data_IF_257825663331
#
_entry.id   IF_257825663331
#
_cell.length_a   1.000
_cell.length_b   1.000
_cell.length_c   1.000
_cell.angle_alpha   90.00
_cell.angle_beta   90.00
_cell.angle_gamma   90.00
#
_symmetry.space_group_name_H-M   'P 1'
#
loop_
_entity.id
_entity.type
_entity.pdbx_description
1 polymer ?
#
# COMPACT_ATOMS: atom_id res chain seq x y z
N UNK A 1 25.71 -10.00 8.47
CA UNK A 1 24.96 -10.70 9.11
C UNK A 1 25.23 -12.39 8.77
N UNK A 2 25.76 -12.94 9.71
CA UNK A 2 25.67 -14.72 9.82
C UNK A 2 24.83 -15.16 9.36
N UNK A 3 23.22 -14.69 10.06
CA UNK A 3 22.04 -15.02 10.14
C UNK A 3 20.87 -14.23 8.91
N UNK A 4 20.27 -14.89 7.73
CA UNK A 4 19.53 -14.41 7.01
C UNK A 4 18.19 -15.43 7.19
N UNK A 5 17.03 -14.20 7.06
CA UNK A 5 15.59 -14.86 7.20
C UNK A 5 15.02 -13.94 5.69
N UNK A 6 14.22 -15.02 5.24
CA UNK A 6 13.49 -14.15 3.92
C UNK A 6 12.65 -15.67 3.20
N UNK A 7 12.56 -15.35 1.85
CA UNK A 7 11.69 -16.13 1.32
C UNK A 7 12.71 -16.81 0.24
N UNK A 8 12.66 -17.86 -0.76
CA UNK A 8 13.08 -18.22 -1.57
C UNK A 8 12.68 -18.19 -3.06
N UNK A 9 13.31 -16.78 -3.63
CA UNK A 9 12.87 -16.32 -5.20
C UNK A 9 13.35 -17.11 -6.14
N UNK A 10 14.46 -17.74 -6.17
CA UNK A 10 14.97 -18.91 -6.90
C UNK A 10 15.51 -19.81 -6.98
N UNK A 11 15.92 -20.85 -7.11
CA UNK A 11 16.25 -21.80 -6.44
C UNK A 11 16.97 -22.69 -7.93
N UNK A 12 18.50 -22.73 -7.30
CA UNK A 12 18.85 -23.75 -9.05
C UNK A 12 19.48 -25.21 -8.26
N UNK A 13 19.49 -25.90 -8.71
CA UNK A 13 20.59 -27.28 -8.11
C UNK A 13 21.21 -27.49 -8.87
N UNK A 14 22.60 -27.70 -8.56
CA UNK A 14 23.82 -28.38 -9.00
C UNK A 14 24.41 -29.53 -8.15
N UNK A 15 24.61 -30.35 -8.31
CA UNK A 15 25.30 -31.45 -8.27
C UNK A 15 24.99 -31.74 -6.46
N UNK A 16 25.65 -31.64 -5.28
CA UNK A 16 25.12 -31.67 -3.92
C UNK A 16 24.88 -30.40 -3.28
N UNK A 17 24.75 -29.46 -3.93
CA UNK A 17 24.20 -28.04 -3.63
C UNK A 17 23.11 -27.20 -4.52
N UNK A 18 22.30 -26.71 -3.66
CA UNK A 18 20.97 -26.02 -4.02
C UNK A 18 21.61 -24.32 -3.50
N UNK A 19 21.27 -23.67 -5.08
CA UNK A 19 21.87 -22.35 -4.85
C UNK A 19 20.51 -21.83 -4.63
N UNK A 20 20.56 -20.63 -3.67
CA UNK A 20 18.76 -20.10 -3.66
C UNK A 20 18.90 -18.57 -3.30
N UNK A 21 18.36 -18.00 -4.02
CA UNK A 21 18.24 -16.66 -3.87
C UNK A 21 17.09 -16.18 -3.02
N UNK A 22 17.85 -15.71 -2.14
CA UNK A 22 16.36 -15.00 -0.77
C UNK A 22 16.47 -13.80 -1.06
N UNK A 23 15.45 -13.68 -0.44
CA UNK A 23 15.07 -12.10 -0.93
C UNK A 23 14.04 -11.72 0.66
N UNK A 24 13.79 -10.77 1.52
CA UNK A 24 12.84 -10.52 2.24
C UNK A 24 11.96 -9.45 2.48
N UNK A 25 12.27 -8.79 1.09
CA UNK A 25 11.01 -7.86 0.49
C UNK A 25 11.77 -6.53 1.12
N UNK A 26 13.00 -5.87 1.83
CA UNK A 26 12.70 -5.20 2.78
C UNK A 26 14.24 -3.91 1.35
N UNK A 27 14.76 -5.20 0.76
CA UNK A 27 15.78 -4.41 -0.17
C UNK A 27 15.45 -4.83 -1.98
N UNK A 28 15.32 -3.56 -2.69
CA UNK A 28 16.06 -3.95 -4.15
C UNK A 28 16.52 -3.34 -4.32
N UNK A 29 17.76 -4.07 -4.44
CA UNK A 29 19.29 -3.20 -5.06
C UNK A 29 19.63 -3.24 -6.11
N UNK A 30 19.28 -3.48 -7.33
CA UNK A 30 19.44 -3.90 -8.74
C UNK A 30 20.29 -2.52 -9.45
N UNK A 31 21.64 -2.83 -9.40
CA UNK A 31 22.43 -2.48 -9.81
C UNK A 31 23.30 -0.83 -9.74
N UNK A 32 23.79 -1.02 -9.06
CA UNK A 32 24.92 -0.32 -8.31
C UNK A 32 26.67 -0.83 -9.02
N UNK A 33 26.82 -0.20 -9.83
CA UNK A 33 28.07 -0.85 -10.03
C UNK A 33 29.24 -0.57 -9.66
N UNK A 34 29.13 -0.01 -8.34
CA UNK A 34 30.25 0.36 -7.45
C UNK A 34 29.89 0.20 -6.41
N UNK A 35 31.08 -0.72 -5.36
CA UNK A 35 31.10 -0.78 -4.27
C UNK A 35 30.05 -1.70 -3.02
N UNK A 36 30.58 -3.17 -3.58
CA UNK A 36 30.91 -4.19 -2.24
C UNK A 36 29.43 -4.41 -1.51
N UNK A 37 28.26 -4.21 -1.72
CA UNK A 37 26.93 -5.28 -1.81
C UNK A 37 25.93 -4.74 -2.65
N UNK A 38 26.38 -5.76 -3.49
CA UNK A 38 25.56 -6.53 -5.07
C UNK A 38 24.08 -6.64 -4.10
N UNK A 39 22.80 -5.69 -4.18
CA UNK A 39 21.86 -5.38 -3.91
C UNK A 39 20.71 -6.78 -5.25
N UNK A 40 21.44 -7.89 -5.38
CA UNK A 40 21.29 -9.19 -5.79
C UNK A 40 19.73 -9.77 -4.65
N UNK A 41 19.27 -10.43 -5.07
CA UNK A 41 18.68 -11.29 -4.25
C UNK A 41 20.29 -11.87 -4.05
N UNK A 42 20.07 -12.22 -2.58
CA UNK A 42 21.04 -12.55 -2.10
C UNK A 42 21.44 -14.10 -2.59
N UNK A 43 22.52 -14.39 -2.89
CA UNK A 43 23.15 -16.30 -3.18
C UNK A 43 22.95 -16.81 -1.83
N UNK A 44 22.54 -17.89 -1.70
CA UNK A 44 23.05 -19.00 -0.28
C UNK A 44 23.54 -20.27 -1.37
N UNK A 45 24.18 -20.61 -0.84
CA UNK A 45 24.61 -21.99 -1.20
C UNK A 45 24.43 -23.02 -0.31
N UNK A 46 23.37 -23.54 -0.66
CA UNK A 46 22.70 -24.97 0.54
C UNK A 46 23.35 -26.38 0.31
N UNK A 47 24.36 -26.69 0.93
CA UNK A 47 24.39 -28.64 0.75
C UNK A 47 22.63 -29.29 0.96
N UNK A 48 23.01 -30.07 0.20
CA UNK A 48 21.96 -30.83 -0.01
C UNK A 48 21.49 -31.82 1.12
N UNK A 49 22.76 -32.20 1.74
CA UNK A 49 22.83 -32.54 3.54
C UNK A 49 21.99 -31.55 4.50
N UNK A 50 21.97 -30.62 4.46
CA UNK A 50 21.51 -29.47 5.14
C UNK A 50 19.91 -29.51 4.93
N UNK A 51 19.11 -29.50 3.47
CA UNK A 51 17.70 -29.28 2.85
C UNK A 51 18.54 -29.88 1.61
N UNK A 52 17.18 -30.81 1.71
CA UNK A 52 17.08 -31.88 0.79
C UNK A 52 16.63 -31.25 -1.01
N UNK A 53 15.32 -30.60 -0.77
CA UNK A 53 14.71 -29.60 -1.64
C UNK A 53 14.14 -28.45 -1.03
N UNK A 54 14.60 -27.39 -1.81
CA UNK A 54 13.96 -25.74 -1.12
C UNK A 54 12.72 -25.56 -2.73
N UNK A 55 12.00 -25.36 -2.30
CA UNK A 55 11.00 -25.02 -3.79
C UNK A 55 10.76 -22.76 -3.35
N UNK A 56 10.85 -22.60 -4.77
CA UNK A 56 10.21 -21.39 -4.73
C UNK A 56 9.00 -20.80 -3.77
N UNK A 57 9.09 -19.29 -2.99
CA UNK A 57 8.39 -19.19 -1.76
C UNK A 57 8.28 -19.83 -0.60
N UNK A 58 9.57 -20.89 -0.09
CA UNK A 58 9.66 -21.27 1.14
C UNK A 58 10.41 -20.21 1.72
N UNK A 59 9.67 -19.94 3.29
CA UNK A 59 10.64 -19.02 3.65
C UNK A 59 11.82 -19.90 4.22
N UNK A 60 12.52 -19.38 4.79
CA UNK A 60 13.87 -20.03 5.17
C UNK A 60 14.48 -19.26 6.08
N UNK A 61 14.99 -19.89 7.45
CA UNK A 61 15.86 -19.58 8.02
C UNK A 61 17.35 -20.26 7.96
N UNK A 62 18.55 -19.18 8.00
CA UNK A 62 19.41 -19.40 7.50
C UNK A 62 20.79 -19.17 8.32
N UNK A 63 21.87 -19.87 8.82
CA UNK A 63 23.07 -19.42 9.03
C UNK A 63 23.86 -20.18 8.78
N UNK A 64 25.53 -18.92 7.89
CA UNK A 64 26.36 -19.54 7.80
C UNK A 64 27.71 -18.38 7.73
N UNK A 65 28.34 -18.98 6.51
CA UNK A 65 29.76 -17.85 6.53
C UNK A 65 29.85 -17.42 5.04
N UNK A 66 29.93 -16.08 4.79
CA UNK A 66 30.39 -15.14 4.02
C UNK A 66 31.72 -15.75 3.25
N UNK A 67 31.21 -16.55 1.88
CA UNK A 67 32.62 -16.90 1.05
C UNK A 67 32.30 -15.81 -0.64
N UNK A 68 33.64 -15.75 -0.86
CA UNK A 68 33.68 -15.25 -2.39
C UNK A 68 33.42 -16.15 -3.42
N UNK A 69 31.96 -15.66 -3.95
CA UNK A 69 31.07 -16.71 -4.76
C UNK A 69 32.86 -16.92 -6.52
N UNK A 70 32.19 -18.36 -6.55
CA UNK A 70 32.99 -18.48 -7.70
C UNK A 70 32.34 -18.33 -9.53
N UNK A 71 31.15 -17.80 -8.76
CA UNK A 71 30.47 -17.27 -10.29
C UNK A 71 30.51 -15.44 -10.44
N UNK A 72 31.04 -15.02 -11.79
CA UNK A 72 30.86 -13.87 -11.91
C UNK A 72 29.57 -12.62 -11.56
N UNK A 73 28.70 -13.33 -11.05
CA UNK A 73 27.18 -12.80 -10.94
C UNK A 73 26.83 -11.85 -9.92
N UNK A 74 27.88 -12.49 -8.85
CA UNK A 74 27.57 -11.26 -7.62
C UNK A 74 29.23 -11.63 -6.61
N UNK A 75 29.84 -10.93 -5.78
CA UNK A 75 31.01 -10.77 -5.30
C UNK A 75 30.79 -12.05 -4.44
N UNK A 76 29.90 -11.77 -3.69
CA UNK A 76 29.69 -12.91 -2.53
C UNK A 76 28.49 -13.78 -1.84
N UNK A 77 28.92 -14.71 -1.62
CA UNK A 77 27.58 -15.32 -1.22
C UNK A 77 27.73 -16.27 0.10
N UNK A 78 26.37 -16.65 0.50
CA UNK A 78 26.50 -17.20 2.16
C UNK A 78 26.57 -18.80 2.10
N UNK A 79 27.22 -19.46 2.32
CA UNK A 79 27.54 -20.86 2.29
C UNK A 79 27.00 -21.32 3.85
N UNK A 80 25.79 -21.72 3.35
CA UNK A 80 25.12 -22.41 4.55
C UNK A 80 25.70 -23.05 5.47
N UNK A 81 25.48 -23.44 6.72
CA UNK A 81 26.03 -24.20 7.99
C UNK A 81 24.74 -25.04 8.41
N UNK A 82 23.68 -24.14 8.84
CA UNK A 82 22.06 -24.43 9.22
C UNK A 82 20.99 -23.79 7.99
N UNK A 83 20.30 -24.77 7.55
CA UNK A 83 19.18 -24.19 7.31
C UNK A 83 17.83 -24.73 7.92
N UNK A 84 16.98 -24.24 8.13
CA UNK A 84 15.51 -24.67 8.62
C UNK A 84 14.52 -23.87 7.84
N UNK A 85 13.77 -24.62 7.21
CA UNK A 85 12.75 -24.23 6.12
C UNK A 85 11.54 -23.77 7.35
N UNK A 86 11.07 -22.99 7.37
CA UNK A 86 10.07 -22.35 8.21
C UNK A 86 8.69 -22.78 7.88
N UNK A 87 8.54 -22.72 6.76
CA UNK A 87 6.88 -22.78 5.99
C UNK A 87 7.11 -24.02 4.57
N UNK A 88 6.30 -24.66 4.77
CA UNK A 88 6.18 -25.44 2.98
C UNK A 88 5.30 -24.25 2.20
N UNK A 89 5.84 -23.73 1.47
CA UNK A 89 5.61 -22.42 0.65
C UNK A 89 4.18 -21.64 1.50
N UNK A 90 3.99 -20.76 1.90
CA UNK A 90 2.99 -20.19 2.63
C UNK A 90 2.02 -19.47 1.36
N UNK A 91 2.71 -19.61 0.08
CA UNK A 91 1.90 -19.17 -1.01
C UNK A 91 0.57 -20.41 -1.62
N UNK A 92 1.17 -21.73 -1.44
CA UNK A 92 0.04 -23.02 -1.41
C UNK A 92 -1.36 -22.79 -0.16
N UNK A 93 -0.87 -22.24 1.06
CA UNK A 93 -2.07 -22.19 2.09
C UNK A 93 -2.67 -21.11 1.95
N UNK A 94 -2.35 -19.82 1.18
CA UNK A 94 -3.08 -18.42 1.25
C UNK A 94 -4.00 -18.52 -0.10
N UNK A 95 -3.57 -19.41 -0.67
CA UNK A 95 -4.40 -19.83 -2.21
C UNK A 95 -5.95 -20.42 -1.49
N UNK A 96 -5.52 -21.10 -0.89
CA UNK A 96 -7.27 -22.26 0.02
C UNK A 96 -7.98 -21.32 0.59
N UNK A 97 -7.73 -20.16 0.35
CA UNK A 97 -8.75 -19.13 1.26
C UNK A 97 -9.25 -18.11 0.12
N UNK A 98 -8.49 -17.72 -0.89
CA UNK A 98 -8.98 -17.01 -1.74
C UNK A 98 -9.78 -17.58 -2.74
N UNK A 99 -9.99 -18.52 -3.08
CA UNK A 99 -10.30 -19.28 -4.31
C UNK A 99 -11.97 -20.25 -3.44
N UNK A 100 -12.06 -20.19 -2.25
CA UNK A 100 -13.55 -20.07 -1.63
C UNK A 100 -14.77 -19.05 -1.84
N UNK A 101 -14.66 -18.89 -3.29
CA UNK A 101 -16.20 -18.64 -3.59
C UNK A 101 -17.03 -19.01 -2.96
N UNK A 102 -17.37 -18.96 -1.77
CA UNK A 102 -18.24 -19.33 -0.87
C UNK A 102 -19.71 -19.24 -2.19
N UNK A 103 -19.91 -20.06 -2.85
CA UNK A 103 -20.99 -20.73 -3.94
C UNK A 103 -22.22 -20.99 -2.73
N UNK A 104 -22.81 -20.38 -2.09
CA UNK A 104 -23.76 -20.50 -1.21
C UNK A 104 -25.20 -20.74 -1.96
N UNK A 105 -25.48 -21.50 -2.70
CA UNK A 105 -26.53 -22.49 -3.28
C UNK A 105 -27.59 -21.78 -2.23
N UNK A 106 -28.55 -20.99 -1.77
CA UNK A 106 -29.38 -20.70 -0.93
C UNK A 106 -30.45 -21.87 -1.51
N UNK A 107 -30.54 -23.14 -1.22
CA UNK A 107 -31.45 -24.07 -1.18
C UNK A 107 -32.16 -23.77 0.21
N UNK A 108 -33.40 -23.53 -0.05
CA UNK A 108 -34.13 -23.28 1.27
C UNK A 108 -34.27 -25.16 2.46
N UNK A 109 -34.09 -25.34 3.50
CA UNK A 109 -34.95 -25.49 4.46
C UNK A 109 -33.55 -25.70 5.79
N UNK A 110 -33.56 -24.98 6.84
CA UNK A 110 -33.87 -26.04 7.97
C UNK A 110 -32.14 -26.57 8.72
N UNK A 111 -31.59 -25.64 9.33
CA UNK A 111 -30.66 -26.39 10.11
C UNK A 111 -29.20 -26.40 10.19
N UNK A 112 -28.11 -25.98 11.11
CA UNK A 112 -26.73 -26.35 11.05
C UNK A 112 -25.90 -26.39 10.55
N UNK A 113 -24.74 -25.72 10.30
CA UNK A 113 -23.61 -25.86 9.51
C UNK A 113 -23.15 -27.22 9.95
N UNK A 114 -22.95 -28.28 9.48
CA UNK A 114 -22.27 -29.41 9.37
C UNK A 114 -21.37 -29.08 8.21
N UNK A 115 -19.96 -29.30 8.70
CA UNK A 115 -18.75 -29.19 7.77
C UNK A 115 -18.62 -30.77 7.62
N UNK A 116 -18.93 -31.32 6.17
CA UNK A 116 -19.28 -33.05 6.59
C UNK A 116 -17.61 -33.29 5.28
N UNK A 117 -17.06 -32.72 4.95
CA UNK A 117 -15.91 -32.81 4.56
C UNK A 117 -15.12 -31.52 4.06
N UNK A 118 -13.42 -31.46 4.64
CA UNK A 118 -12.38 -30.69 3.75
C UNK A 118 -12.04 -31.54 2.94
N UNK A 119 -12.17 -31.63 1.73
CA UNK A 119 -12.20 -31.89 0.39
C UNK A 119 -11.10 -31.21 -0.25
N UNK A 120 -9.63 -32.20 0.57
CA UNK A 120 -7.95 -31.21 0.05
C UNK A 120 -8.09 -31.51 -1.24
N UNK A 121 -8.18 -30.35 -1.69
CA UNK A 121 -7.06 -30.05 -2.57
C UNK A 121 -6.14 -30.18 -2.44
N UNK A 122 -4.89 -30.71 -3.44
CA UNK A 122 -4.00 -31.02 -2.92
C UNK A 122 -3.06 -29.87 -3.96
N UNK A 123 -3.45 -28.85 -4.37
CA UNK A 123 -3.03 -28.06 -5.50
C UNK A 123 -1.99 -28.02 -5.20
N UNK A 124 -0.93 -28.91 -6.64
CA UNK A 124 0.33 -28.75 -6.55
C UNK A 124 1.01 -27.51 -6.49
N UNK A 125 2.03 -27.10 -6.10
CA UNK A 125 2.75 -25.85 -5.63
C UNK A 125 3.41 -25.65 -6.88
N UNK A 126 3.53 -26.66 -7.77
CA UNK A 126 3.96 -26.25 -9.49
C UNK A 126 2.96 -25.45 -10.14
N UNK A 127 2.17 -24.85 -10.03
CA UNK A 127 1.10 -23.82 -10.82
C UNK A 127 1.84 -22.60 -10.81
N UNK A 128 2.36 -22.07 -9.08
CA UNK A 128 2.83 -20.84 -9.04
C UNK A 128 4.19 -20.59 -9.06
N UNK A 129 4.41 -20.99 -9.93
CA UNK A 129 6.22 -20.05 -10.30
C UNK A 129 5.60 -18.84 -10.51
N UNK A 130 6.55 -17.89 -9.46
CA UNK A 130 6.91 -16.55 -10.00
C UNK A 130 7.07 -16.23 -11.54
N UNK A 131 7.66 -17.05 -12.47
CA UNK A 131 7.70 -17.10 -13.51
C UNK A 131 6.38 -17.01 -14.62
N UNK A 132 5.53 -17.55 -14.04
CA UNK A 132 4.01 -17.50 -14.94
C UNK A 132 3.37 -15.86 -14.36
N UNK A 133 3.89 -15.52 -13.67
CA UNK A 133 3.25 -14.16 -13.48
C UNK A 133 3.63 -12.63 -13.83
N UNK A 134 3.88 -13.32 -15.06
CA UNK A 134 3.88 -11.86 -16.08
C UNK A 134 2.58 -10.83 -16.59
N UNK A 135 1.59 -10.81 -14.96
CA UNK A 135 0.69 -10.17 -14.78
C UNK A 135 0.33 -8.83 -15.33
N UNK A 136 -0.96 -8.39 -15.87
CA UNK A 136 -0.94 -7.35 -16.10
C UNK A 136 -1.55 -6.47 -14.46
N UNK A 137 -1.14 -5.31 -14.24
CA UNK A 137 -1.50 -4.31 -12.92
C UNK A 137 -2.72 -4.49 -12.23
N UNK A 138 -4.15 -5.55 -13.34
CA UNK A 138 -5.29 -5.33 -12.78
C UNK A 138 -5.45 -7.19 -12.71
N UNK A 139 -4.77 -8.09 -13.06
CA UNK A 139 -4.98 -8.98 -12.34
C UNK A 139 -3.79 -9.29 -11.18
N UNK A 140 -2.79 -8.78 -10.92
CA UNK A 140 -2.29 -8.44 -9.70
C UNK A 140 -2.93 -7.26 -8.73
N UNK A 141 -3.97 -6.60 -9.26
CA UNK A 141 -4.98 -6.13 -8.16
C UNK A 141 -6.09 -6.88 -7.49
N UNK A 142 -6.41 -8.16 -7.83
CA UNK A 142 -6.66 -9.10 -7.68
C UNK A 142 -6.82 -10.21 -6.53
N UNK A 143 -5.44 -10.49 -7.03
CA UNK A 143 -4.66 -11.06 -6.63
C UNK A 143 -3.70 -10.38 -4.74
N UNK A 144 -4.33 -9.71 -4.18
CA UNK A 144 -3.75 -9.11 -3.42
C UNK A 144 -1.94 -9.69 -2.41
N UNK A 145 -2.23 -11.25 -2.15
CA UNK A 145 -1.16 -11.64 -1.40
C UNK A 145 -0.40 -12.16 -2.51
N UNK A 146 -0.57 -11.98 -3.68
CA UNK A 146 0.53 -12.28 -4.67
C UNK A 146 1.49 -11.07 -5.03
N UNK A 147 1.05 -9.72 -4.86
CA UNK A 147 1.15 -8.00 -4.77
C UNK A 147 2.78 -7.90 -4.65
N UNK A 148 3.21 -8.78 -3.08
CA UNK A 148 4.10 -8.49 -2.44
C UNK A 148 5.69 -9.26 -3.41
N UNK A 149 5.38 -10.14 -4.23
CA UNK A 149 6.39 -10.90 -4.53
C UNK A 149 6.59 -9.76 -5.66
N UNK A 150 5.95 -8.96 -6.14
CA UNK A 150 6.59 -7.92 -7.87
C UNK A 150 7.43 -7.28 -6.70
N UNK A 151 8.24 -6.83 -7.54
CA UNK A 151 9.56 -5.48 -7.84
C UNK A 151 8.79 -4.49 -7.56
N UNK A 152 7.70 -4.33 -8.61
CA UNK A 152 7.51 -2.51 -8.79
C UNK A 152 6.36 -2.13 -7.57
N UNK A 153 5.57 -3.18 -7.27
CA UNK A 153 4.93 -3.13 -6.18
C UNK A 153 5.68 -2.96 -5.07
N UNK A 154 6.59 -3.42 -4.71
CA UNK A 154 7.19 -3.30 -2.88
C UNK A 154 8.05 -2.11 -3.45
N UNK A 155 8.62 -1.69 -4.55
CA UNK A 155 9.21 -0.10 -4.80
C UNK A 155 8.03 0.61 -4.59
N UNK A 156 6.98 0.61 -5.25
CA UNK A 156 6.55 1.82 -5.11
C UNK A 156 6.08 1.72 -3.13
N UNK A 157 5.24 0.91 -2.65
CA UNK A 157 5.11 0.86 -1.12
C UNK A 157 6.42 1.35 0.08
N UNK A 158 7.46 1.31 -1.08
CA UNK A 158 8.93 1.58 0.44
C UNK A 158 9.24 3.37 0.03
N UNK A 159 8.97 3.47 -1.73
CA UNK A 159 9.11 5.21 -2.06
C UNK A 159 7.54 5.92 -0.86
N UNK A 160 6.58 5.28 -1.00
CA UNK A 160 5.51 5.63 -0.26
C UNK A 160 5.52 5.60 1.18
N UNK A 161 6.48 4.75 1.42
CA UNK A 161 6.83 5.08 3.07
C UNK A 161 7.57 6.09 3.16
N UNK A 162 8.85 6.21 2.10
CA UNK A 162 10.30 7.35 2.39
C UNK A 162 9.80 8.74 2.29
N UNK A 163 8.39 8.81 1.29
CA UNK A 163 7.84 10.22 0.89
C UNK A 163 7.38 10.54 2.26
N UNK A 164 6.17 9.56 2.80
CA UNK A 164 5.83 9.98 3.70
C UNK A 164 6.89 10.30 5.24
N UNK A 165 7.77 10.12 5.40
CA UNK A 165 8.86 10.41 6.06
C UNK A 165 9.41 12.07 6.11
N UNK A 166 9.99 12.06 5.05
CA UNK A 166 10.39 13.29 3.99
C UNK A 166 9.51 14.51 4.35
N UNK A 167 8.15 13.96 3.79
CA UNK A 167 7.28 15.19 3.42
C UNK A 167 7.46 15.64 5.32
N UNK A 168 6.93 14.99 6.11
CA UNK A 168 7.07 15.40 7.87
C UNK A 168 8.23 15.82 8.22
N UNK A 169 9.50 15.95 7.84
CA UNK A 169 10.90 16.40 7.73
C UNK A 169 10.78 17.42 7.30
N UNK A 170 10.02 18.05 6.20
CA UNK A 170 9.95 18.60 6.27
C UNK A 170 9.05 19.92 6.32
N UNK A 171 7.83 19.64 6.78
CA UNK A 171 6.98 20.77 7.36
C UNK A 171 7.22 20.61 8.95
N UNK A 172 8.46 19.80 9.61
CA UNK A 172 9.22 20.10 11.30
C UNK A 172 9.66 21.53 10.51
N UNK A 173 10.77 21.18 9.92
CA UNK A 173 11.61 22.17 9.74
C UNK A 173 11.01 23.53 9.08
N UNK A 174 9.65 23.35 8.56
CA UNK A 174 9.27 24.96 8.48
C UNK A 174 8.24 25.39 10.26
N UNK A 175 8.54 24.23 10.61
CA UNK A 175 7.88 24.71 12.35
C UNK A 175 6.46 24.77 12.34
N UNK A 176 5.68 23.75 11.65
CA UNK A 176 4.20 22.76 11.42
C UNK A 176 4.21 22.19 12.81
N UNK A 177 2.79 22.01 12.83
CA UNK A 177 2.97 20.72 14.19
C UNK A 177 1.50 20.01 13.14
N UNK A 178 2.12 18.85 13.59
CA UNK A 178 0.69 17.66 13.33
C UNK A 178 -0.10 17.29 13.66
N UNK A 179 -1.27 17.46 13.21
CA UNK A 179 -2.69 17.55 14.11
C UNK A 179 -2.81 15.85 13.68
N UNK A 180 -3.83 15.67 14.28
CA UNK A 180 -5.27 14.58 13.60
C UNK A 180 -6.26 14.81 14.03
N UNK A 181 -7.04 15.05 12.72
CA UNK A 181 -8.49 15.23 12.96
C UNK A 181 -9.79 14.48 12.79
N UNK A 182 -10.73 14.51 13.31
CA UNK A 182 -11.88 13.19 13.28
C UNK A 182 -12.13 12.90 11.59
N UNK A 183 -11.88 11.81 12.14
CA UNK A 183 -12.56 10.85 10.80
C UNK A 183 -14.12 10.61 10.41
N UNK A 184 -14.72 11.10 11.88
CA UNK A 184 -16.17 10.68 11.48
C UNK A 184 -16.85 12.22 11.90
N UNK A 185 -17.53 12.74 10.80
CA UNK A 185 -17.38 14.55 10.68
C UNK A 185 -19.54 14.51 10.92
N UNK A 186 -19.94 15.17 11.73
CA UNK A 186 -21.26 15.98 11.06
C UNK A 186 -21.07 16.62 9.95
N UNK A 187 -19.86 16.98 9.72
CA UNK A 187 -19.64 18.53 8.17
C UNK A 187 -19.05 17.52 7.20
N UNK A 188 -20.13 17.97 5.76
CA UNK A 188 -19.17 17.25 4.69
C UNK A 188 -18.33 18.22 3.95
N UNK A 189 -18.06 19.09 4.97
CA UNK A 189 -16.84 19.85 4.33
C UNK A 189 -17.04 20.64 3.24
N UNK A 190 -17.46 20.20 2.01
CA UNK A 190 -17.33 21.11 0.70
C UNK A 190 -19.11 21.28 0.46
N UNK A 191 -19.75 20.51 0.86
CA UNK A 191 -21.32 20.86 0.57
C UNK A 191 -21.70 20.38 -0.82
N UNK A 192 -20.46 19.21 -1.11
CA UNK A 192 -20.94 18.68 -2.70
C UNK A 192 -21.53 17.88 -2.83
N UNK A 193 -22.11 16.55 -1.79
CA UNK A 193 -22.69 15.71 -2.00
C UNK A 193 -22.28 14.39 -1.77
N UNK A 194 -20.85 14.30 -1.90
CA UNK A 194 -19.38 13.29 -2.50
C UNK A 194 -19.23 12.61 -1.12
N UNK A 195 -19.67 13.24 -0.15
CA UNK A 195 -19.46 11.84 0.83
C UNK A 195 -20.41 10.95 1.30
N UNK A 196 -19.35 9.92 2.24
CA UNK A 196 -19.76 8.47 2.82
C UNK A 196 -20.59 8.60 3.96
N UNK A 197 -21.73 8.20 4.06
CA UNK A 197 -22.62 8.45 5.23
C UNK A 197 -22.15 7.52 6.19
N UNK A 198 -22.22 7.61 7.11
CA UNK A 198 -21.58 6.33 8.15
C UNK A 198 -23.20 6.39 9.07
N UNK A 199 -23.78 4.94 9.00
CA UNK A 199 -24.67 4.80 9.69
C UNK A 199 -24.37 3.29 10.72
N UNK A 200 -24.90 3.84 11.93
CA UNK A 200 -24.34 2.14 12.56
C UNK A 200 -25.99 1.47 12.70
N UNK A 201 -26.08 0.23 12.52
CA UNK A 201 -26.70 -0.84 12.30
C UNK A 201 -26.60 -1.71 13.11
N UNK A 202 -27.44 -1.55 14.82
CA UNK A 202 -27.71 -2.15 15.53
C UNK A 202 -28.08 -3.69 14.70
N UNK A 203 -27.40 -4.07 15.43
CA UNK A 203 -28.21 -5.89 14.47
C UNK A 203 -29.55 -6.30 15.26
N UNK A 204 -30.48 -5.62 15.74
CA UNK A 204 -31.21 -5.94 16.15
C UNK A 204 -32.51 -6.11 14.30
N UNK A 205 -31.55 -5.61 13.28
CA UNK A 205 -32.83 -5.38 11.81
C UNK A 205 -32.55 -6.77 11.19
N UNK A 206 -31.55 -8.01 12.32
CA UNK A 206 -31.65 -9.70 11.66
C UNK A 206 -33.01 -10.00 12.32
N UNK A 207 -33.22 -9.23 12.97
CA UNK A 207 -35.00 -9.39 13.69
C UNK A 207 -36.04 -8.84 13.22
N UNK A 208 -35.62 -8.25 12.21
CA UNK A 208 -36.68 -7.32 11.51
C UNK A 208 -37.26 -8.05 10.02
N UNK A 209 -35.69 -8.61 9.72
CA UNK A 209 -36.13 -9.62 8.50
C UNK A 209 -36.91 -10.96 8.83
N UNK A 210 -36.96 -11.18 10.33
CA UNK A 210 -37.51 -12.68 10.51
C UNK A 210 -39.09 -12.46 10.55
N UNK A 211 -39.13 -10.52 11.15
CA UNK A 211 -40.69 -10.22 11.38
C UNK A 211 -41.55 -10.51 10.20
N UNK A 212 -40.66 -10.06 9.05
CA UNK A 212 -41.50 -9.60 7.73
C UNK A 212 -42.08 -11.35 7.57
N UNK A 213 -41.81 -12.71 7.80
CA UNK A 213 -42.33 -13.55 8.32
C UNK A 213 -43.38 -14.27 9.10
N UNK A 214 -43.19 -13.26 9.85
CA UNK A 214 -44.41 -13.45 11.35
C UNK A 214 -45.18 -12.06 11.42
N UNK A 215 -46.40 -12.07 10.91
CA UNK A 215 -47.99 -11.75 11.33
C UNK A 215 -47.77 -9.69 11.77
N UNK A 216 -48.39 -9.50 11.23
CA UNK A 216 -48.38 -7.79 11.07
C UNK A 216 -49.50 -7.02 12.11
N UNK A 217 -49.36 -7.51 13.32
CA UNK A 217 -49.92 -6.99 14.55
C UNK A 217 -49.04 -6.79 15.65
N UNK A 218 -47.72 -6.99 15.45
CA UNK A 218 -46.44 -6.33 16.24
C UNK A 218 -45.64 -4.79 15.50
N UNK A 219 -46.60 -4.76 14.27
CA UNK A 219 -45.04 -3.07 13.91
C UNK A 219 -45.99 -2.38 14.71
N UNK A 220 -46.93 -1.74 15.89
CA UNK A 220 -47.09 -0.68 16.10
C UNK A 220 -46.32 -0.51 17.54
N UNK A 221 -46.42 -1.47 18.20
CA UNK A 221 -45.29 -0.97 19.35
C UNK A 221 -43.72 -1.23 19.26
N UNK A 222 -43.42 -1.68 17.91
CA UNK A 222 -41.58 -1.46 17.69
C UNK A 222 -41.11 -0.07 17.33
N UNK A 223 -42.24 1.03 17.18
CA UNK A 223 -41.55 1.97 16.46
C UNK A 223 -41.19 3.28 17.28
N UNK A 224 -41.61 3.12 18.27
CA UNK A 224 -40.58 3.53 19.14
C UNK A 224 -39.13 3.42 20.14
N UNK A 225 -38.44 3.90 19.60
CA UNK A 225 -36.81 4.04 19.85
C UNK A 225 -35.97 2.90 19.01
N UNK A 226 -35.39 3.88 17.93
CA UNK A 226 -33.80 3.91 17.92
C UNK A 226 -33.30 5.01 17.65
N UNK A 227 -33.15 5.58 18.82
CA UNK A 227 -31.82 6.90 19.00
C UNK A 227 -30.77 6.21 17.74
N UNK A 228 -30.51 6.98 16.56
CA UNK A 228 -29.34 6.65 15.57
C UNK A 228 -28.34 6.51 16.35
N UNK A 229 -27.02 5.80 16.68
CA UNK A 229 -26.05 5.83 17.44
C UNK A 229 -25.41 7.12 17.51
N UNK A 230 -25.65 8.49 16.89
CA UNK A 230 -25.22 9.82 16.84
C UNK A 230 -26.22 10.50 17.24
N UNK A 231 -27.27 10.19 17.55
CA UNK A 231 -28.65 11.16 17.88
C UNK A 231 -29.15 11.17 16.38
N UNK A 232 -29.88 12.46 16.39
CA UNK A 232 -31.17 13.26 14.94
C UNK A 232 -30.00 13.32 13.95
N UNK A 233 -28.61 13.29 14.58
CA UNK A 233 -27.52 14.04 13.32
C UNK A 233 -26.94 13.13 12.03
N UNK A 234 -26.70 13.61 11.26
CA UNK A 234 -25.97 12.67 9.66
C UNK A 234 -24.31 12.94 10.17
N UNK A 235 -23.90 11.71 10.10
CA UNK A 235 -22.06 11.42 10.48
C UNK A 235 -22.05 10.91 8.77
N UNK A 236 -20.82 11.66 8.45
CA UNK A 236 -20.21 11.18 7.36
C UNK A 236 -18.34 11.24 7.38
N UNK A 237 -17.68 9.78 6.73
CA UNK A 237 -16.43 10.18 6.72
C UNK A 237 -15.97 11.92 5.84
N UNK A 238 -14.91 12.10 6.27
CA UNK A 238 -14.45 13.13 5.86
C UNK A 238 -13.74 13.27 4.56
N UNK A 239 -14.17 14.22 3.63
CA UNK A 239 -13.71 14.56 2.35
C UNK A 239 -12.48 15.27 2.11
N UNK A 240 -12.15 16.16 3.73
CA UNK A 240 -11.36 16.95 3.76
C UNK A 240 -10.94 17.29 5.29
N UNK A 241 -9.56 17.51 5.63
CA UNK A 241 -9.56 18.15 7.02
C UNK A 241 -9.35 19.87 7.23
N UNK A 242 -9.36 20.07 6.26
CA UNK A 242 -9.50 22.20 6.00
C UNK A 242 -10.16 22.61 7.54
N UNK A 243 -11.37 22.43 7.58
CA UNK A 243 -12.31 23.20 8.48
C UNK A 243 -11.95 22.67 9.94
N UNK A 244 -11.57 21.33 9.93
CA UNK A 244 -10.66 20.73 11.59
C UNK A 244 -9.18 22.21 11.83
N UNK A 245 -8.25 22.28 10.60
CA UNK A 245 -6.91 23.13 10.68
C UNK A 245 -7.73 24.17 10.65
N UNK A 246 -8.00 25.04 9.88
CA UNK A 246 -8.78 25.86 9.93
C UNK A 246 -9.32 26.58 11.65
N UNK A 247 -10.05 25.68 12.35
CA UNK A 247 -10.68 25.77 13.53
C UNK A 247 -9.44 25.55 14.17
N UNK A 248 -8.11 25.24 14.45
CA UNK A 248 -7.06 25.15 15.27
C UNK A 248 -6.13 26.12 15.19
N UNK A 249 -5.88 26.81 13.85
CA UNK A 249 -5.12 27.36 13.20
C UNK A 249 -4.88 28.39 14.07
N UNK A 250 -6.46 29.47 15.19
CA UNK A 250 -6.50 30.00 15.78
C UNK A 250 -5.79 30.29 17.48
N UNK A 251 -5.18 28.91 17.09
CA UNK A 251 -4.25 28.61 18.66
C UNK A 251 -2.94 28.33 18.57
N UNK A 252 -2.61 27.86 16.88
CA UNK A 252 -1.71 27.41 16.60
C UNK A 252 -1.18 27.68 15.24
N UNK A 253 -0.46 28.89 14.92
CA UNK A 253 0.07 29.39 13.78
C UNK A 253 0.34 28.33 12.41
N UNK A 254 0.71 27.47 12.89
CA UNK A 254 1.43 26.26 11.54
C UNK A 254 0.69 25.42 12.00
N UNK A 255 -0.46 24.36 11.37
CA UNK A 255 -0.60 23.23 11.58
C UNK A 255 -1.08 22.39 10.18
N UNK A 256 -0.79 21.08 9.96
CA UNK A 256 -0.55 20.22 8.95
C UNK A 256 -1.33 19.01 9.65
N UNK A 257 -1.54 17.94 8.22
CA UNK A 257 -2.42 16.33 8.55
C UNK A 257 -2.04 15.55 7.52
N UNK A 258 -1.48 14.83 7.66
CA UNK A 258 -1.38 13.52 7.00
C UNK A 258 -2.29 12.62 6.84
N UNK A 259 -3.87 12.81 6.54
CA UNK A 259 -5.23 11.82 6.82
C UNK A 259 -5.55 11.43 5.34
N UNK A 260 -6.13 9.92 6.02
CA UNK A 260 -7.48 9.16 5.00
C UNK A 260 -8.36 10.42 4.81
N UNK A 261 -8.62 10.55 3.56
CA UNK A 261 -10.03 11.07 3.05
C UNK A 261 -10.82 10.38 2.05
N UNK A 262 -12.17 10.39 1.79
CA UNK A 262 -12.94 9.56 1.35
C UNK A 262 -13.92 10.33 0.41
N UNK A 263 -14.18 10.19 -1.03
CA UNK A 263 -14.89 10.63 -2.03
C UNK A 263 -15.86 9.68 -2.29
N UNK A 264 -16.79 10.03 -2.47
CA UNK A 264 -18.28 8.76 -2.76
C UNK A 264 -18.42 9.50 -4.40
N UNK A 265 -17.58 9.66 -4.93
CA UNK A 265 -17.48 9.97 -6.33
C UNK A 265 -17.87 8.96 -7.33
N UNK A 266 -18.91 8.64 -8.29
CA UNK A 266 -19.52 8.02 -9.37
C UNK A 266 -18.22 7.83 -10.39
N UNK A 267 -16.71 7.95 -10.04
CA UNK A 267 -15.81 8.46 -11.25
C UNK A 267 -14.80 6.80 -11.44
N UNK A 268 -15.19 6.19 -12.30
CA UNK A 268 -13.94 4.82 -12.22
C UNK A 268 -13.08 5.36 -13.43
N UNK A 269 -12.33 6.44 -12.71
CA UNK A 269 -11.09 6.76 -13.72
C UNK A 269 -9.77 5.99 -13.06
N UNK A 270 -8.46 5.91 -13.58
CA UNK A 270 -7.10 5.83 -13.64
C UNK A 270 -6.39 6.41 -12.36
N UNK A 271 -7.10 7.88 -12.31
CA UNK A 271 -6.91 9.02 -11.45
C UNK A 271 -7.66 9.08 -10.13
N UNK A 272 -8.75 8.37 -10.31
CA UNK A 272 -9.77 9.06 -8.60
C UNK A 272 -9.36 7.76 -8.03
N UNK A 273 -9.45 7.62 -6.72
CA UNK A 273 -10.20 6.62 -5.65
C UNK A 273 -11.13 7.39 -4.86
N UNK A 274 -11.86 6.03 -4.18
CA UNK A 274 -12.74 6.60 -2.97
C UNK A 274 -12.28 6.62 -1.86
N UNK A 275 -11.26 6.08 -1.79
CA UNK A 275 -10.30 6.75 -0.60
C UNK A 275 -8.23 6.73 -1.25
N UNK A 276 -8.51 7.94 -0.42
CA UNK A 276 -7.12 8.29 -0.54
C UNK A 276 -6.51 9.21 0.36
N UNK A 277 -4.89 8.98 0.59
CA UNK A 277 -4.44 10.38 1.82
C UNK A 277 -4.16 11.47 1.17
N UNK A 278 -4.53 12.70 2.13
CA UNK A 278 -4.41 14.01 2.25
C UNK A 278 -2.94 14.28 2.75
N UNK A 279 -2.64 14.98 2.34
CA UNK A 279 -1.50 16.03 3.12
C UNK A 279 -1.92 17.32 3.02
N UNK A 280 -2.73 18.01 3.72
CA UNK A 280 -3.24 19.50 4.43
C UNK A 280 -2.50 19.98 5.04
N UNK A 281 -2.27 21.39 5.39
CA UNK A 281 -1.62 21.97 5.41
C UNK A 281 -2.51 23.52 5.86
N UNK A 282 -2.81 24.30 7.01
CA UNK A 282 -2.64 25.65 7.24
C UNK A 282 -2.04 26.62 7.52
N UNK A 283 -1.84 27.95 7.57
CA UNK A 283 -0.82 28.86 7.91
C UNK A 283 -1.43 29.86 8.14
N UNK A 284 -1.32 30.49 9.58
CA UNK A 284 -1.89 31.58 9.75
C UNK A 284 -1.00 33.01 9.50
N UNK A 285 -2.11 34.21 9.40
CA UNK A 285 -1.41 35.61 8.75
C UNK A 285 -0.63 35.24 7.41
N UNK A 286 -1.00 34.36 6.62
CA UNK A 286 -0.60 34.78 4.91
C UNK A 286 -1.41 35.49 4.56
N UNK A 287 -1.03 36.75 3.44
CA UNK A 287 -2.01 37.34 3.29
C UNK A 287 -1.88 37.48 1.81
N UNK A 288 -0.70 36.68 1.30
CA UNK A 288 -0.19 36.79 -0.16
C UNK A 288 -0.01 35.60 -1.16
N UNK A 289 -1.12 35.34 -1.47
CA UNK A 289 -0.91 34.13 -2.60
C UNK A 289 0.55 33.52 -3.31
N UNK A 290 1.41 34.23 -3.45
CA UNK A 290 2.74 34.45 -3.93
C UNK A 290 3.34 33.18 -2.88
N UNK A 291 3.24 33.62 -1.52
CA UNK A 291 3.92 33.28 -0.37
C UNK A 291 3.30 31.66 -0.25
N UNK A 292 2.07 31.59 0.02
CA UNK A 292 1.62 30.31 -0.18
C UNK A 292 2.14 29.41 -1.66
N UNK A 293 2.12 29.67 -2.84
CA UNK A 293 2.60 29.39 -4.14
C UNK A 293 4.16 28.76 -3.81
N UNK A 294 5.24 29.85 -3.45
CA UNK A 294 6.32 29.41 -2.94
C UNK A 294 6.88 28.68 -1.85
N UNK A 295 5.91 28.70 -1.01
CA UNK A 295 5.67 27.32 0.38
C UNK A 295 5.68 25.93 -0.14
N UNK A 296 4.49 25.80 -1.21
CA UNK A 296 4.04 24.65 -1.66
C UNK A 296 5.11 24.22 -2.83
N UNK A 297 6.24 25.31 -3.77
CA UNK A 297 7.02 25.13 -4.55
C UNK A 297 8.49 24.18 -3.59
N UNK A 298 8.56 25.16 -2.97
CA UNK A 298 9.82 24.57 -1.62
C UNK A 298 9.29 23.00 -1.62
N UNK A 299 7.72 23.13 -1.15
CA UNK A 299 7.73 21.61 -0.46
C UNK A 299 7.90 20.56 -1.43
N UNK A 300 7.56 20.51 -2.84
CA UNK A 300 7.52 19.15 -3.58
C UNK A 300 8.93 19.48 -4.02
N UNK A 301 10.08 20.48 -4.25
CA UNK A 301 11.46 20.46 -4.65
C UNK A 301 12.22 19.84 -3.54
N UNK A 302 11.70 20.06 -2.25
CA UNK A 302 12.37 19.16 -1.02
C UNK A 302 12.26 17.92 -1.58
N UNK A 303 11.18 17.52 -1.19
CA UNK A 303 10.48 15.85 -1.52
C UNK A 303 11.64 15.41 -2.98
N UNK A 304 11.45 16.01 -3.72
CA UNK A 304 11.83 15.10 -5.10
C UNK A 304 13.28 15.24 -4.76
N UNK A 305 14.11 16.39 -4.14
CA UNK A 305 15.54 16.10 -3.97
C UNK A 305 16.00 15.00 -2.99
N UNK A 306 15.19 15.21 -2.17
CA UNK A 306 15.46 14.49 -0.74
C UNK A 306 15.69 12.99 -1.28
N UNK A 307 14.21 12.20 -2.09
CA UNK A 307 13.98 11.20 -2.91
C UNK A 307 14.84 10.40 -3.43
N UNK A 308 15.75 11.55 -4.17
CA UNK A 308 16.79 11.33 -5.57
C UNK A 308 18.38 11.36 -4.57
N UNK A 309 18.34 11.70 -3.14
CA UNK A 309 18.82 11.69 -2.48
C UNK A 309 19.51 10.68 -1.40
N UNK A 310 18.22 10.10 -1.27
CA UNK A 310 17.69 8.77 -0.24
C UNK A 310 18.46 7.33 -0.92
N UNK A 311 19.65 7.38 -0.39
CA UNK A 311 20.56 5.69 -0.95
C UNK A 311 19.84 4.49 -0.74
N UNK A 312 18.67 4.84 0.24
CA UNK A 312 17.49 3.29 0.68
C UNK A 312 16.28 3.03 -0.27
N UNK A 313 16.34 3.91 -0.98
CA UNK A 313 15.39 3.86 -1.86
C UNK A 313 15.56 4.20 -3.60
N UNK A 314 16.75 4.67 -3.34
CA UNK A 314 17.70 4.90 -5.36
C UNK A 314 16.99 3.67 -5.94
N UNK A 315 17.57 2.41 -5.99
CA UNK A 315 17.35 1.76 -6.52
C UNK A 315 15.60 1.25 -7.01
N UNK A 316 14.76 2.00 -5.69
CA UNK A 316 13.41 1.55 -5.91
C UNK A 316 13.27 2.84 -7.30
N UNK A 317 13.37 4.18 -7.06
CA UNK A 317 13.04 5.42 -7.50
C UNK A 317 13.68 5.30 -9.22
N UNK A 318 14.92 4.29 -9.31
CA UNK A 318 15.24 4.10 -10.69
C UNK A 318 14.26 2.85 -11.40
N UNK A 319 14.07 1.74 -10.62
CA UNK A 319 13.03 0.82 -11.35
C UNK A 319 12.05 1.60 -11.47
N UNK A 320 10.99 2.53 -11.05
CA UNK A 320 10.29 3.42 -11.23
C UNK A 320 10.15 4.43 -12.37
N UNK A 321 11.37 4.81 -12.70
CA UNK A 321 11.84 5.95 -13.50
C UNK A 321 12.15 5.67 -15.02
N UNK A 322 11.48 4.17 -15.15
CA UNK A 322 11.13 4.28 -16.63
C UNK A 322 9.22 4.31 -17.15
N UNK A 323 8.78 4.67 -15.61
CA UNK A 323 7.28 4.58 -15.51
C UNK A 323 7.38 6.39 -15.10
N UNK A 324 8.03 6.58 -13.93
CA UNK A 324 8.27 8.54 -13.76
C UNK A 324 8.78 8.81 -15.32
N UNK A 325 8.53 9.78 -16.21
CA UNK A 325 9.13 10.58 -17.14
C UNK A 325 10.11 11.11 -16.77
N UNK A 326 11.52 10.98 -16.33
CA UNK A 326 12.72 11.46 -15.79
C UNK A 326 12.63 13.16 -16.42
N UNK A 327 12.46 13.26 -17.36
CA UNK A 327 12.57 14.28 -17.88
C UNK A 327 11.35 15.50 -16.99
N UNK A 328 10.17 14.49 -16.80
CA UNK A 328 9.15 15.70 -15.65
C UNK A 328 9.87 16.21 -14.16
N UNK A 329 10.59 15.03 -13.94
CA UNK A 329 11.40 14.92 -11.94
C UNK A 329 12.40 15.84 -12.46
N UNK A 330 13.22 15.96 -13.70
CA UNK A 330 14.25 17.07 -13.69
C UNK A 330 13.45 18.38 -13.93
N UNK A 331 12.92 18.53 -15.07
CA UNK A 331 11.78 19.69 -15.27
C UNK A 331 11.19 20.19 -13.49
N UNK A 332 10.80 19.50 -12.70
CA UNK A 332 10.32 20.03 -11.68
C UNK A 332 11.28 20.56 -10.89
N UNK A 333 12.84 20.25 -10.63
CA UNK A 333 13.65 20.63 -9.91
C UNK A 333 14.69 21.84 -10.55
N UNK A 334 14.46 21.49 -12.47
CA UNK A 334 15.85 22.76 -13.04
C UNK A 334 14.78 23.78 -13.42
N UNK A 335 13.56 24.01 -13.66
CA UNK A 335 12.28 24.58 -14.12
C UNK A 335 11.67 25.17 -12.85
N UNK A 336 11.99 26.83 -13.21
CA UNK A 336 10.89 27.32 -12.13
C UNK A 336 9.30 26.98 -12.42
N UNK A 337 8.20 26.92 -11.11
CA UNK A 337 6.99 27.05 -11.88
C UNK A 337 6.83 27.75 -12.55
N UNK A 338 5.52 27.82 -13.01
CA UNK A 338 5.24 29.08 -13.85
C UNK A 338 3.53 29.02 -13.32
N UNK A 339 3.61 30.26 -12.91
CA UNK A 339 1.88 30.86 -12.41
C UNK A 339 1.30 31.47 -13.57
N UNK A 340 0.50 30.67 -13.49
CA UNK A 340 -0.75 30.94 -14.70
C UNK A 340 -2.14 31.16 -13.84
N UNK A 341 -2.66 32.24 -14.46
CA UNK A 341 -4.46 32.78 -14.38
C UNK A 341 -5.32 31.77 -15.17
N UNK A 342 -6.27 31.72 -14.25
CA UNK A 342 -7.24 30.52 -15.45
C UNK A 342 -7.54 30.91 -16.22
N UNK A 343 -7.48 31.98 -16.14
CA UNK A 343 -8.02 32.99 -17.74
C UNK A 343 -6.99 32.87 -19.30
N UNK A 344 -5.91 32.36 -18.40
CA UNK A 344 -4.94 32.20 -19.57
C UNK A 344 -4.41 30.52 -20.23
N UNK A 345 -5.27 30.24 -19.35
CA UNK A 345 -4.78 28.67 -19.73
C UNK A 345 -5.38 28.12 -21.01
N UNK A 346 -6.48 28.44 -21.16
CA UNK A 346 -6.97 28.10 -22.87
C UNK A 346 -5.48 28.36 -23.91
N UNK A 347 -5.26 29.76 -23.73
CA UNK A 347 -4.15 30.18 -24.31
C UNK A 347 -2.60 29.24 -24.31
N UNK A 348 -2.56 28.67 -23.02
CA UNK A 348 -0.98 27.60 -22.63
C UNK A 348 -1.85 26.57 -23.33
N UNK A 349 -2.57 25.98 -23.13
CA UNK A 349 -3.17 24.63 -23.91
C UNK A 349 -3.36 24.55 -25.15
N UNK A 350 -3.26 26.18 -26.22
CA UNK A 350 -2.89 26.58 -27.09
C UNK A 350 -1.57 26.33 -27.87
N UNK A 351 -0.59 26.96 -27.13
CA UNK A 351 0.85 26.81 -27.15
C UNK A 351 1.53 25.64 -27.30
N UNK A 352 1.30 24.93 -26.04
CA UNK A 352 1.37 23.13 -25.87
C UNK A 352 1.40 22.63 -26.98
N UNK A 353 0.32 22.90 -27.83
CA UNK A 353 0.03 21.52 -28.51
C UNK A 353 0.81 22.12 -30.25
#
# INVERSE_FOLDING_TARGET
LNYLQGWARKVHRKGKYLFVHLDDGLNNSGNDKDNSHNGSMLQVVIPRSLCHSVMVGTALELSGEWTRSQGSKQPMELFASKCKPITDNPLCELLMFSDVEAYSVIREKLFRVYIEAVIGFRLSCDIYTIKTIAETSDAMRQRLHLRPLSSNFRSVLRLRSQLNVISRQFYEKEGFIEIDTPMISCNDCEGAGEAFLVKVVVSDFIHELISIIYSSAIMIVLAQEDEDFFGDNRFYLPVSSQLHLEAVISGISKVYTLSPAFRAEKSLSRQHLAEFRMLEAEIAFLDDLDELCSFVERFVRFVIERLKQSTCVQTDYNNMSNTFCDQVVIAIIVVDFFFCQYSCIRYLIALCK
#
